data_IF_740629057522
#
_entry.id   IF_740629057522
#
_cell.length_a   1.000
_cell.length_b   1.000
_cell.length_c   1.000
_cell.angle_alpha   90.00
_cell.angle_beta   90.00
_cell.angle_gamma   90.00
#
_symmetry.space_group_name_H-M   'P 1'
#
loop_
_entity.id
_entity.type
_entity.pdbx_description
1 polymer ?
#
# COMPACT_ATOMS: atom_id res chain seq x y z
N UNK A 1 -8.15 -4.31 -14.29
CA UNK A 1 -6.78 -4.66 -13.66
C UNK A 1 -6.28 -3.47 -12.56
N UNK A 2 -6.26 -3.86 -11.35
CA UNK A 2 -5.90 -3.17 -9.98
C UNK A 2 -4.83 -1.88 -10.59
N UNK A 3 -4.51 -0.91 -11.11
CA UNK A 3 -3.50 -0.39 -10.93
C UNK A 3 -3.29 0.23 -8.92
N UNK A 4 -2.76 0.25 -8.86
CA UNK A 4 -2.26 0.70 -6.99
C UNK A 4 -2.07 2.03 -7.25
N UNK A 5 -1.48 2.90 -8.13
CA UNK A 5 -1.40 4.31 -8.08
C UNK A 5 -2.51 4.53 -8.00
N UNK A 6 -3.82 4.58 -8.96
CA UNK A 6 -4.81 4.93 -8.96
C UNK A 6 -5.96 4.74 -7.85
N UNK A 7 -5.73 3.20 -7.77
CA UNK A 7 -6.82 2.85 -6.00
C UNK A 7 -5.97 4.10 -5.09
N UNK A 8 -4.73 4.19 -4.58
CA UNK A 8 -4.20 4.80 -4.09
C UNK A 8 -4.70 6.38 -4.06
N UNK A 9 -4.91 7.07 -5.19
CA UNK A 9 -5.62 7.69 -5.48
C UNK A 9 -6.80 8.38 -5.05
N UNK A 10 -7.90 7.03 -5.20
CA UNK A 10 -9.19 6.73 -5.06
C UNK A 10 -9.19 6.87 -3.29
N UNK A 11 -7.92 6.37 -2.30
CA UNK A 11 -7.95 6.14 -1.23
C UNK A 11 -8.54 4.83 -0.52
N UNK A 12 -8.74 4.17 -1.64
CA UNK A 12 -8.73 2.70 -1.29
C UNK A 12 -7.33 1.94 -1.42
N UNK A 13 -6.43 1.79 -1.61
CA UNK A 13 -5.29 1.99 -1.37
C UNK A 13 -4.56 2.90 -0.28
N UNK A 14 -4.34 2.27 0.96
CA UNK A 14 -3.96 3.16 1.81
C UNK A 14 -2.45 3.36 2.27
N UNK A 15 -1.90 1.84 1.44
CA UNK A 15 -0.10 2.23 2.19
C UNK A 15 0.17 1.11 0.81
N UNK A 16 1.27 1.00 -0.26
CA UNK A 16 2.21 0.41 -1.04
C UNK A 16 3.29 0.67 -1.10
N UNK A 17 4.00 -0.54 -0.85
CA UNK A 17 5.65 -0.33 -1.11
C UNK A 17 5.91 -1.84 -0.70
N UNK A 18 7.18 -1.90 -1.69
CA UNK A 18 8.25 -2.57 -1.52
C UNK A 18 9.38 -2.81 -0.31
N UNK A 19 9.67 -4.25 0.47
CA UNK A 19 10.82 -4.38 1.04
C UNK A 19 12.33 -3.96 -0.16
N UNK A 20 13.14 -3.57 1.20
CA UNK A 20 14.28 -3.35 0.59
C UNK A 20 15.56 -4.72 0.39
N UNK A 21 14.95 -5.96 0.70
CA UNK A 21 15.46 -6.96 -0.35
C UNK A 21 15.71 -7.35 -1.46
N UNK A 22 16.94 -7.29 -2.21
CA UNK A 22 17.13 -7.17 -2.97
C UNK A 22 17.15 -8.67 -4.17
N UNK A 23 17.12 -9.81 -2.94
CA UNK A 23 17.22 -11.26 -3.23
C UNK A 23 15.88 -11.75 -3.52
N UNK A 24 15.82 -13.26 -3.99
CA UNK A 24 14.50 -13.87 -3.59
C UNK A 24 13.54 -13.73 -2.57
N UNK A 25 13.75 -13.18 -1.23
CA UNK A 25 12.68 -12.96 -0.23
C UNK A 25 12.63 -11.29 -0.34
N UNK A 26 12.26 -10.58 -1.04
CA UNK A 26 11.71 -9.52 -1.63
C UNK A 26 10.45 -9.77 -1.73
N UNK A 27 9.32 -9.11 -1.58
CA UNK A 27 8.05 -8.65 -1.21
C UNK A 27 7.63 -7.55 -0.89
N UNK A 28 6.34 -7.44 -1.49
CA UNK A 28 5.56 -6.36 -1.18
C UNK A 28 4.48 -6.04 -0.30
N UNK A 29 4.26 -5.26 0.31
CA UNK A 29 3.01 -4.59 1.32
C UNK A 29 2.20 -3.66 0.95
N UNK A 30 0.88 -4.33 0.99
CA UNK A 30 -0.43 -3.44 0.45
C UNK A 30 -1.48 -3.60 1.15
N UNK A 31 -1.70 -2.53 1.86
CA UNK A 31 -2.72 -2.58 3.12
C UNK A 31 -4.15 -1.37 2.32
N UNK A 32 -5.13 -2.12 1.99
CA UNK A 32 -6.09 -1.21 0.91
C UNK A 32 -7.69 -1.74 2.20
N UNK A 33 -8.33 -1.07 1.23
CA UNK A 33 -9.96 -0.77 1.77
C UNK A 33 -10.67 -1.91 1.45
N UNK A 34 -11.35 -2.96 1.62
CA UNK A 34 -12.49 -3.26 1.05
C UNK A 34 -13.97 -3.66 1.58
N UNK A 35 -14.88 -3.62 0.84
CA UNK A 35 -16.21 -3.94 1.75
C UNK A 35 -16.07 -5.45 2.28
N UNK A 36 -15.74 -6.43 1.86
CA UNK A 36 -15.81 -7.52 2.53
C UNK A 36 -14.59 -8.49 1.81
N UNK A 37 -14.61 -9.92 2.12
CA UNK A 37 -13.55 -10.64 1.94
C UNK A 37 -13.43 -10.85 0.21
N UNK A 38 -14.44 -11.37 -0.75
CA UNK A 38 -14.47 -11.52 -1.68
C UNK A 38 -14.29 -10.37 -2.28
N UNK A 39 -14.47 -9.03 -2.21
CA UNK A 39 -14.11 -8.03 -2.76
C UNK A 39 -12.83 -7.25 -2.86
N UNK A 40 -12.20 -7.91 -1.61
CA UNK A 40 -10.74 -7.98 -1.16
C UNK A 40 -9.74 -9.29 -2.03
N UNK A 41 -10.14 -10.22 -2.15
CA UNK A 41 -9.74 -11.42 -2.73
C UNK A 41 -9.85 -10.88 -4.36
N UNK A 42 -10.74 -10.31 -4.82
CA UNK A 42 -10.87 -9.92 -6.58
C UNK A 42 -10.17 -8.29 -6.53
N UNK A 43 -9.62 -7.75 -5.40
CA UNK A 43 -8.87 -6.57 -6.05
C UNK A 43 -7.77 -7.33 -6.18
N UNK A 44 -6.57 -7.99 -4.66
CA UNK A 44 -5.58 -8.91 -5.06
C UNK A 44 -5.37 -9.34 -6.45
N UNK A 45 -6.29 -10.56 -6.56
CA UNK A 45 -6.23 -11.02 -7.65
C UNK A 45 -6.35 -10.19 -9.12
N UNK A 46 -6.81 -9.11 -9.04
CA UNK A 46 -6.80 -7.91 -9.96
C UNK A 46 -5.92 -7.33 -10.09
N UNK A 47 -4.23 -7.48 -9.54
CA UNK A 47 -3.06 -6.80 -9.54
C UNK A 47 -2.13 -7.24 -10.78
N UNK A 48 -1.78 -6.62 -11.42
CA UNK A 48 -1.42 -6.90 -13.01
C UNK A 48 0.09 -8.05 -12.75
N UNK A 49 0.37 -8.01 -11.65
CA UNK A 49 1.85 -8.86 -10.90
C UNK A 49 1.11 -9.90 -10.59
N UNK A 50 0.22 -10.05 -9.69
CA UNK A 50 -0.56 -11.24 -9.45
C UNK A 50 -0.79 -11.88 -11.17
N UNK A 51 -1.40 -11.30 -11.59
CA UNK A 51 -2.19 -12.36 -12.46
C UNK A 51 -1.23 -12.58 -13.85
N UNK A 52 -0.16 -11.72 -13.91
CA UNK A 52 0.63 -11.91 -14.88
C UNK A 52 1.95 -13.12 -14.03
N UNK A 53 1.14 -13.60 -12.75
CA UNK A 53 2.31 -14.69 -11.82
C UNK A 53 3.84 -13.92 -11.28
N UNK A 54 4.02 -12.42 -11.58
CA UNK A 54 4.93 -12.03 -11.44
C UNK A 54 5.56 -12.37 -9.87
N UNK A 55 4.73 -11.96 -9.19
CA UNK A 55 4.72 -12.53 -7.62
C UNK A 55 3.18 -13.56 -6.84
N UNK A 56 3.81 -14.15 -6.40
CA UNK A 56 2.33 -14.91 -5.18
C UNK A 56 1.69 -13.82 -3.95
N UNK A 57 0.82 -13.77 -3.93
CA UNK A 57 0.55 -13.13 -2.79
C UNK A 57 -0.52 -13.87 -2.03
N UNK A 58 -0.85 -13.26 -0.81
CA UNK A 58 -1.46 -13.33 0.60
C UNK A 58 -2.43 -12.66 0.73
N UNK A 59 -3.51 -12.80 1.53
CA UNK A 59 -4.89 -11.84 1.58
C UNK A 59 -4.64 -12.11 3.10
N UNK A 60 -4.88 -11.27 4.21
CA UNK A 60 -5.39 -11.50 5.49
C UNK A 60 -6.21 -10.17 6.29
N UNK A 61 -7.04 -10.26 6.91
CA UNK A 61 -7.63 -9.38 7.59
C UNK A 61 -6.98 -8.46 8.40
N UNK A 62 -7.16 -6.93 8.31
CA UNK A 62 -5.59 -6.48 8.82
C UNK A 62 -6.48 -4.97 9.50
N UNK A 63 -6.52 -4.99 10.95
CA UNK A 63 -6.74 -3.94 11.42
C UNK A 63 -5.39 -2.71 12.42
N UNK A 64 -5.22 -1.32 11.75
CA UNK A 64 -4.75 -0.46 12.42
C UNK A 64 -5.02 -0.27 13.84
N UNK A 65 -4.10 -0.96 14.65
CA UNK A 65 -4.88 -0.87 16.25
C UNK A 65 -3.57 0.65 17.09
N UNK A 66 -2.54 1.14 16.20
CA UNK A 66 -1.70 2.20 16.66
C UNK A 66 -1.44 2.70 15.05
N UNK A 67 -1.33 4.55 14.97
CA UNK A 67 -0.68 4.73 13.32
C UNK A 67 0.26 5.90 13.88
N UNK A 68 1.74 5.87 13.97
CA UNK A 68 2.56 6.70 14.50
C UNK A 68 2.55 8.28 13.57
N UNK A 69 1.96 9.11 14.65
CA UNK A 69 1.82 10.51 14.26
C UNK A 69 3.15 11.15 14.21
N UNK A 70 3.83 11.72 13.51
CA UNK A 70 5.36 12.73 13.53
C UNK A 70 4.24 14.12 12.53
N UNK A 71 3.93 15.20 13.41
CA UNK A 71 3.28 16.15 12.72
C UNK A 71 4.39 17.58 12.90
N UNK A 72 4.34 18.05 11.56
CA UNK A 72 5.48 18.85 11.20
C UNK A 72 6.43 19.71 12.02
N UNK A 73 8.01 19.61 11.89
CA UNK A 73 8.58 20.94 12.14
C UNK A 73 8.23 22.15 11.19
N UNK A 74 7.08 22.79 11.64
CA UNK A 74 6.82 24.41 11.36
C UNK A 74 8.06 25.34 11.48
N UNK A 75 9.13 24.82 11.03
CA UNK A 75 10.49 25.64 10.93
C UNK A 75 10.03 26.96 10.36
N UNK A 76 9.40 28.23 11.33
CA UNK A 76 9.79 29.55 10.83
C UNK A 76 11.50 29.29 9.85
N UNK A 77 11.33 30.00 8.70
CA UNK A 77 12.57 30.57 8.38
C UNK A 77 12.78 31.58 8.50
N UNK A 78 13.61 32.31 9.63
CA UNK A 78 14.02 33.18 9.37
C UNK A 78 14.77 33.83 8.57
N UNK A 79 14.33 35.38 7.97
CA UNK A 79 15.21 35.67 6.66
C UNK A 79 15.51 36.05 5.66
N UNK A 80 15.80 37.02 4.89
CA UNK A 80 16.28 37.19 3.33
C UNK A 80 15.67 37.00 2.79
N UNK A 81 14.89 38.22 2.28
CA UNK A 81 14.72 39.26 1.44
C UNK A 81 14.99 40.69 1.74
#
# INVERSE_FOLDING_TARGET
>A
MADLTRLTEEGVVVLAGRTLHTDASSFGIVIFRAANDDAAQQLMQGDPAVQKSVMRAELFPYRIALMGAKEKSTGMHPGAL
#
